data_IF_913620883750
#
_entry.id   IF_913620883750
#
_cell.length_a   1.000
_cell.length_b   1.000
_cell.length_c   1.000
_cell.angle_alpha   90.00
_cell.angle_beta   90.00
_cell.angle_gamma   90.00
#
_symmetry.space_group_name_H-M   'P 1'
#
loop_
_entity.id
_entity.type
_entity.pdbx_description
1 polymer ?
#
# COMPACT_ATOMS: atom_id res chain seq x y z
N UNK A 1 5.73 -8.89 -20.94
CA UNK A 1 6.26 -7.64 -22.04
C UNK A 1 7.29 -7.09 -21.38
N UNK A 2 8.28 -6.21 -22.19
CA UNK A 2 8.94 -5.00 -21.37
C UNK A 2 8.46 -3.81 -21.95
N UNK A 3 8.19 -2.65 -20.95
CA UNK A 3 8.22 -1.12 -21.35
C UNK A 3 8.98 -0.43 -21.19
N UNK A 4 9.64 0.32 -22.27
CA UNK A 4 10.29 1.74 -22.25
C UNK A 4 9.49 3.10 -20.60
N UNK A 5 10.40 2.75 -20.23
CA UNK A 5 9.86 4.03 -18.66
C UNK A 5 10.40 5.45 -18.97
N UNK A 6 11.07 5.59 -19.68
CA UNK A 6 12.01 6.77 -20.33
C UNK A 6 13.48 6.71 -19.48
N UNK A 7 14.55 7.40 -19.55
CA UNK A 7 15.60 7.65 -19.72
C UNK A 7 16.68 6.12 -19.80
N UNK A 8 16.22 5.74 -20.65
CA UNK A 8 16.94 4.20 -20.85
C UNK A 8 16.51 3.18 -20.04
N UNK A 9 15.83 3.48 -19.36
CA UNK A 9 15.74 2.47 -17.92
C UNK A 9 13.90 1.25 -19.18
N UNK A 10 14.17 0.05 -18.53
CA UNK A 10 13.53 -0.77 -19.07
C UNK A 10 12.51 -1.40 -18.07
N UNK A 11 10.78 -1.49 -17.94
CA UNK A 11 10.35 -2.19 -16.83
C UNK A 11 9.62 -3.64 -17.34
N UNK A 12 9.42 -4.59 -16.11
CA UNK A 12 8.68 -5.70 -17.13
C UNK A 12 7.25 -5.25 -16.74
N UNK A 13 6.30 -5.47 -17.92
CA UNK A 13 4.81 -5.39 -17.19
C UNK A 13 4.65 -6.88 -17.44
N UNK A 14 3.64 -7.17 -16.14
CA UNK A 14 3.20 -8.53 -16.04
C UNK A 14 1.53 -8.28 -15.97
N UNK A 15 0.79 -9.26 -17.31
CA UNK A 15 -0.87 -8.83 -17.49
C UNK A 15 -1.53 -10.19 -17.22
N UNK A 16 -0.82 -11.18 -17.09
CA UNK A 16 -1.28 -12.53 -17.51
C UNK A 16 -0.68 -13.68 -16.28
N UNK A 17 -1.50 -14.57 -16.13
CA UNK A 17 -0.82 -15.89 -15.60
C UNK A 17 0.88 -16.29 -16.26
N UNK A 18 0.87 -16.55 -17.10
CA UNK A 18 2.46 -16.86 -18.10
C UNK A 18 3.30 -15.71 -17.49
N UNK A 19 3.28 -14.91 -17.36
CA UNK A 19 4.14 -13.80 -17.14
C UNK A 19 4.35 -13.83 -15.61
N UNK A 20 3.52 -14.09 -15.10
CA UNK A 20 3.72 -14.71 -12.59
C UNK A 20 4.79 -15.52 -13.15
N UNK A 21 4.01 -16.64 -13.49
CA UNK A 21 4.84 -17.56 -13.73
C UNK A 21 6.38 -17.58 -14.35
N UNK A 22 6.46 -16.51 -15.38
CA UNK A 22 7.98 -16.68 -15.91
C UNK A 22 8.87 -15.78 -14.35
N UNK A 23 8.04 -14.98 -13.76
CA UNK A 23 8.85 -14.05 -12.45
C UNK A 23 9.21 -15.46 -11.64
N UNK A 24 8.33 -16.26 -11.48
CA UNK A 24 8.55 -17.64 -10.54
C UNK A 24 9.82 -18.71 -11.32
N UNK A 25 9.75 -18.69 -12.19
CA UNK A 25 10.84 -19.41 -12.75
C UNK A 25 11.98 -18.43 -12.71
N UNK A 26 12.14 -17.42 -12.65
CA UNK A 26 13.76 -15.96 -12.53
C UNK A 26 13.59 -16.46 -11.03
N UNK A 27 13.43 -16.88 -9.99
CA UNK A 27 13.10 -16.89 -8.72
C UNK A 27 13.02 -15.34 -7.75
N UNK A 28 11.63 -14.59 -8.82
CA UNK A 28 11.77 -13.98 -7.88
C UNK A 28 10.68 -13.90 -6.92
N UNK A 29 11.26 -13.63 -5.65
CA UNK A 29 10.27 -13.63 -4.41
C UNK A 29 9.12 -12.70 -4.22
N UNK A 30 10.04 -11.09 -4.61
CA UNK A 30 9.14 -9.88 -3.90
C UNK A 30 8.51 -9.40 -5.47
N UNK A 31 7.50 -8.73 -5.04
CA UNK A 31 7.15 -8.17 -6.44
C UNK A 31 6.98 -6.93 -5.78
N UNK A 32 7.28 -5.55 -6.27
CA UNK A 32 7.05 -4.37 -5.95
C UNK A 32 6.34 -3.60 -7.29
N UNK A 33 5.33 -3.52 -7.69
CA UNK A 33 4.93 -2.42 -8.92
C UNK A 33 4.78 -1.18 -9.14
N UNK A 34 4.90 -0.61 -9.90
CA UNK A 34 4.60 1.10 -9.52
C UNK A 34 2.82 0.77 -9.20
N UNK A 35 2.42 2.25 -8.72
CA UNK A 35 1.35 2.61 -8.71
C UNK A 35 0.34 3.15 -9.93
N UNK A 36 0.89 2.63 -11.33
CA UNK A 36 0.82 3.01 -12.17
C UNK A 36 0.20 1.94 -13.30
N UNK A 37 -0.26 2.42 -14.39
CA UNK A 37 -0.86 1.22 -15.17
C UNK A 37 0.48 1.34 -16.66
N UNK A 38 1.12 0.18 -17.09
CA UNK A 38 1.69 0.09 -18.46
C UNK A 38 1.21 1.26 -19.60
N UNK A 39 0.12 1.34 -19.86
CA UNK A 39 -0.63 2.13 -21.22
C UNK A 39 -0.87 4.09 -20.22
N UNK A 40 -0.65 3.78 -19.15
CA UNK A 40 -0.58 5.38 -18.55
C UNK A 40 0.25 5.45 -17.55
N UNK A 41 1.90 5.39 -17.67
CA UNK A 41 2.69 5.44 -16.53
C UNK A 41 2.89 7.03 -15.99
N UNK A 42 2.14 7.79 -16.55
CA UNK A 42 2.56 9.12 -15.79
C UNK A 42 1.22 9.44 -15.34
N UNK A 43 0.46 8.85 -15.10
CA UNK A 43 -0.98 8.56 -14.30
C UNK A 43 -0.95 7.75 -13.06
N UNK A 44 -1.04 8.03 -11.47
CA UNK A 44 -1.42 6.88 -10.81
C UNK A 44 -2.98 6.75 -11.10
N UNK A 45 -2.79 4.97 -10.51
CA UNK A 45 -4.43 4.56 -10.60
C UNK A 45 -4.39 4.35 -9.45
N UNK A 46 -3.66 4.42 -8.13
CA UNK A 46 -3.69 4.16 -7.13
C UNK A 46 -2.55 5.19 -6.29
N UNK A 47 -3.66 5.28 -4.83
CA UNK A 47 -2.75 5.77 -3.84
C UNK A 47 -2.21 4.92 -2.83
N UNK A 48 -0.89 4.93 -2.23
CA UNK A 48 -1.11 4.05 -1.25
C UNK A 48 -0.05 4.94 0.09
N UNK A 49 -0.76 4.56 1.16
CA UNK A 49 -0.38 5.43 2.23
C UNK A 49 0.33 4.18 3.31
N UNK A 50 1.43 3.90 3.44
CA UNK A 50 2.28 3.40 4.09
C UNK A 50 2.60 3.65 5.39
N UNK A 51 2.66 2.93 6.13
CA UNK A 51 2.33 2.84 7.93
C UNK A 51 3.43 2.25 8.31
N UNK A 52 4.52 3.04 8.93
CA UNK A 52 6.12 2.05 9.47
C UNK A 52 5.56 2.69 10.46
N UNK A 53 5.63 1.66 11.70
CA UNK A 53 6.20 1.82 13.20
C UNK A 53 7.32 2.21 13.28
N UNK A 54 7.43 2.51 14.71
CA UNK A 54 8.59 2.38 15.06
C UNK A 54 9.34 0.78 15.80
N UNK A 55 9.85 0.75 16.24
CA UNK A 55 9.71 -0.54 17.17
C UNK A 55 9.19 -1.16 18.47
N UNK A 56 8.92 0.61 19.16
CA UNK A 56 8.45 0.33 20.21
C UNK A 56 7.09 0.61 20.15
N UNK A 57 6.25 0.75 18.68
CA UNK A 57 4.85 1.07 18.59
C UNK A 57 3.98 0.13 18.75
N UNK A 58 2.85 -0.28 19.97
CA UNK A 58 2.28 -1.34 20.03
C UNK A 58 1.47 -1.75 18.36
N UNK A 59 1.28 -2.38 18.26
CA UNK A 59 0.40 -3.43 17.11
C UNK A 59 -0.84 -2.43 16.65
N UNK A 60 -1.53 -2.72 18.28
CA UNK A 60 -3.19 -1.71 17.68
C UNK A 60 -3.31 0.00 17.59
N UNK A 61 -1.96 0.41 17.77
CA UNK A 61 -1.63 1.96 17.29
C UNK A 61 -1.45 1.82 15.99
N UNK A 62 -1.06 0.98 15.40
CA UNK A 62 -0.70 1.20 13.82
C UNK A 62 -2.03 0.59 12.90
N UNK A 63 -3.30 -0.48 14.09
CA UNK A 63 -4.30 -0.53 13.14
C UNK A 63 -4.81 0.58 13.19
N UNK A 64 -5.20 1.27 14.60
CA UNK A 64 -5.79 2.86 15.04
C UNK A 64 -5.55 4.14 13.25
N UNK A 65 -3.89 4.01 13.56
CA UNK A 65 -3.47 4.59 12.36
C UNK A 65 -4.22 4.19 10.69
N UNK A 66 -4.11 2.94 10.47
CA UNK A 66 -5.17 2.80 9.91
C UNK A 66 -6.51 3.17 9.07
N UNK A 67 -7.36 3.08 10.85
CA UNK A 67 -8.19 3.58 10.52
C UNK A 67 -8.77 4.70 10.35
N UNK A 68 -7.56 5.79 11.20
CA UNK A 68 -7.63 7.24 11.05
C UNK A 68 -7.12 7.82 9.54
N UNK A 69 -6.72 6.58 8.98
CA UNK A 69 -6.25 7.34 7.84
C UNK A 69 -7.15 7.28 6.94
N UNK A 70 -8.24 5.92 7.02
CA UNK A 70 -9.30 5.70 6.29
C UNK A 70 -10.45 6.74 6.36
N UNK A 71 -10.77 7.22 7.94
CA UNK A 71 -11.55 8.11 8.15
C UNK A 71 -11.11 9.69 7.48
N UNK A 72 -10.32 10.12 7.76
CA UNK A 72 -9.78 11.30 7.19
C UNK A 72 -10.02 11.29 5.62
N UNK A 73 -10.02 10.43 4.66
CA UNK A 73 -10.13 9.62 3.25
C UNK A 73 -11.59 9.81 2.85
N UNK A 74 -12.45 9.27 4.21
CA UNK A 74 -13.72 9.37 4.08
C UNK A 74 -14.19 11.22 3.56
N UNK A 75 -13.89 11.95 5.18
CA UNK A 75 -13.96 12.91 4.62
C UNK A 75 -13.97 14.02 3.29
N UNK A 76 -12.62 12.91 2.23
CA UNK A 76 -12.67 13.35 1.00
C UNK A 76 -12.82 12.74 0.21
N UNK A 77 -14.08 12.34 0.40
CA UNK A 77 -15.04 11.02 -0.81
C UNK A 77 -14.26 10.40 -0.83
N UNK A 78 -12.87 9.60 -0.75
CA UNK A 78 -12.23 8.69 -1.26
C UNK A 78 -12.45 7.36 -0.44
N UNK A 79 -12.76 5.94 -0.96
CA UNK A 79 -13.09 4.73 -0.27
C UNK A 79 -11.88 4.15 -0.43
N UNK A 80 -10.83 3.86 0.53
CA UNK A 80 -10.06 3.06 0.58
C UNK A 80 -10.00 1.41 1.48
N UNK A 81 -8.58 0.51 0.81
CA UNK A 81 -8.58 -0.43 0.94
C UNK A 81 -7.85 -1.32 2.08
N UNK A 82 -7.29 -1.94 2.79
CA UNK A 82 -6.00 -2.01 3.84
C UNK A 82 -5.76 -3.35 3.05
N UNK A 83 -4.25 -3.77 3.82
CA UNK A 83 -3.78 -4.70 3.99
C UNK A 83 -2.00 -4.64 4.52
N UNK A 84 -1.89 -6.32 5.20
CA UNK A 84 -0.38 -6.45 5.41
C UNK A 84 0.38 -6.11 4.86
N UNK A 85 1.71 -5.92 4.99
CA UNK A 85 2.69 -5.45 4.66
C UNK A 85 3.56 -6.86 4.24
N UNK A 86 3.49 -7.62 5.23
CA UNK A 86 4.31 -8.73 5.33
C UNK A 86 5.23 -8.62 6.22
N UNK A 87 5.54 -7.32 6.68
CA UNK A 87 6.65 -6.76 7.33
C UNK A 87 6.37 -6.37 8.88
N UNK A 88 6.25 -5.10 8.78
CA UNK A 88 6.02 -4.20 10.09
C UNK A 88 4.80 -3.41 10.47
N UNK A 89 4.48 -2.92 9.26
CA UNK A 89 3.13 -1.87 8.85
C UNK A 89 1.73 -2.76 8.33
N UNK A 90 0.75 -1.57 8.04
CA UNK A 90 0.38 -1.74 7.26
C UNK A 90 -0.30 -0.73 5.63
N UNK A 91 -0.74 -1.28 5.04
CA UNK A 91 -1.17 -0.28 3.45
C UNK A 91 -2.38 -0.18 3.93
N UNK A 92 -2.62 1.52 3.74
CA UNK A 92 -4.11 1.86 3.18
C UNK A 92 -3.74 2.43 1.89
N UNK A 93 -4.32 1.52 0.53
CA UNK A 93 -4.40 1.83 -0.63
C UNK A 93 -5.91 2.50 -1.29
N UNK A 94 -5.54 3.36 -1.99
CA UNK A 94 -6.81 4.08 -2.56
C UNK A 94 -6.39 3.92 -4.08
N UNK A 95 -7.76 3.22 -4.80
CA UNK A 95 -7.90 3.01 -6.16
C UNK A 95 -8.39 4.48 -6.54
N UNK A 96 -7.80 4.86 -7.68
CA UNK A 96 -8.17 6.23 -7.96
C UNK A 96 -7.90 5.76 -10.04
N UNK A 97 -9.00 7.20 -10.54
CA UNK A 97 -8.92 7.06 -11.90
C UNK A 97 -7.82 7.66 -12.50
N UNK A 98 -6.86 7.50 -13.28
CA UNK A 98 -5.70 8.06 -13.76
C UNK A 98 -6.01 9.35 -14.21
N UNK A 99 -6.09 10.37 -13.44
CA UNK A 99 -7.07 11.75 -13.86
C UNK A 99 -5.71 13.16 -13.35
N UNK A 100 -4.99 12.73 -12.67
CA UNK A 100 -3.93 13.58 -12.55
C UNK A 100 -2.88 12.88 -12.72
N UNK A 101 -1.26 13.55 -12.76
CA UNK A 101 0.23 13.17 -12.59
C UNK A 101 0.59 13.24 -11.45
N UNK A 102 2.11 12.12 -11.02
CA UNK A 102 2.39 12.23 -10.20
C UNK A 102 2.94 13.33 -9.08
N UNK A 103 3.12 14.29 -9.71
CA UNK A 103 3.72 15.27 -8.63
C UNK A 103 1.61 15.65 -7.83
N UNK A 104 0.57 15.21 -8.74
CA UNK A 104 0.00 16.01 -7.80
C UNK A 104 -0.67 15.49 -6.74
N UNK A 105 -0.66 14.11 -7.14
CA UNK A 105 -1.00 12.50 -6.62
C UNK A 105 -0.14 12.85 -4.92
N UNK A 106 1.27 13.01 -5.26
CA UNK A 106 2.08 13.02 -4.41
C UNK A 106 1.96 13.93 -3.34
N UNK A 107 1.32 15.72 -3.79
CA UNK A 107 1.10 16.40 -3.09
C UNK A 107 -0.40 16.07 -2.24
N UNK A 108 -1.34 15.72 -2.72
CA UNK A 108 -2.19 15.14 -2.12
C UNK A 108 -2.03 14.33 -1.13
N UNK A 109 -1.27 13.18 -1.36
CA UNK A 109 -1.12 12.34 -0.35
C UNK A 109 -0.56 12.84 0.67
N UNK A 110 0.70 13.85 0.57
CA UNK A 110 1.73 14.55 1.25
C UNK A 110 0.68 15.10 2.43
N UNK A 111 -0.43 15.83 1.95
CA UNK A 111 -1.44 17.02 2.12
C UNK A 111 -2.31 16.17 3.48
N UNK A 112 -3.04 14.32 2.91
CA UNK A 112 -2.89 13.95 4.16
C UNK A 112 -2.04 13.47 5.25
N UNK A 113 -1.14 12.90 4.62
CA UNK A 113 -0.14 12.77 5.47
C UNK A 113 0.13 13.39 6.94
N UNK A 114 0.16 15.21 6.38
CA UNK A 114 0.91 16.33 7.35
C UNK A 114 -0.63 16.63 8.26
N UNK A 115 -1.49 16.15 7.63
CA UNK A 115 -2.76 16.81 8.27
C UNK A 115 -3.31 15.56 9.46
N UNK A 116 -3.10 14.27 9.22
CA UNK A 116 -3.08 13.42 10.54
C UNK A 116 -1.97 13.63 11.39
N UNK A 117 -0.56 13.88 11.07
CA UNK A 117 0.53 14.09 11.73
C UNK A 117 0.71 15.22 13.01
N UNK A 118 -0.56 16.13 12.28
CA UNK A 118 -0.29 17.44 12.96
C UNK A 118 -1.33 17.31 13.93
N UNK A 119 -2.65 16.87 13.53
CA UNK A 119 -3.99 16.29 14.43
C UNK A 119 -3.51 15.63 15.48
N UNK A 120 -2.34 14.62 15.66
CA UNK A 120 -1.68 13.45 16.62
C UNK A 120 -0.46 13.69 16.54
N UNK A 121 0.43 14.80 16.75
CA UNK A 121 1.98 14.93 16.69
C UNK A 121 2.81 14.00 17.45
N UNK A 122 2.16 13.35 18.43
CA UNK A 122 2.97 12.48 19.70
C UNK A 122 2.78 10.87 19.09
N UNK A 123 2.15 10.56 18.12
CA UNK A 123 1.61 9.25 17.75
C UNK A 123 2.08 9.18 16.20
N UNK A 124 2.10 10.45 14.76
CA UNK A 124 2.28 9.86 13.73
C UNK A 124 3.00 11.50 13.35
N UNK A 125 3.70 10.98 11.86
CA UNK A 125 5.21 12.00 11.27
C UNK A 125 4.85 11.25 10.03
N UNK A 126 5.22 12.52 9.09
CA UNK A 126 5.50 12.57 7.88
C UNK A 126 6.31 12.85 7.42
N UNK A 127 7.28 12.77 8.22
CA UNK A 127 8.89 13.24 7.35
C UNK A 127 9.50 11.81 7.57
N UNK A 128 10.80 11.69 6.50
CA UNK A 128 11.87 10.74 6.83
C UNK A 128 12.67 10.71 7.75
N UNK A 129 12.76 11.38 8.64
CA UNK A 129 13.92 11.69 9.83
C UNK A 129 13.56 10.85 10.54
N UNK A 130 14.41 9.67 10.83
CA UNK A 130 14.75 8.66 11.71
C UNK A 130 14.32 9.14 13.28
N UNK A 131 14.97 9.80 13.42
CA UNK A 131 14.98 10.83 14.97
C UNK A 131 13.35 11.35 14.99
N UNK A 132 12.73 11.98 14.02
CA UNK A 132 11.59 12.24 13.97
C UNK A 132 10.48 10.80 14.49
N UNK A 133 10.93 9.68 13.88
CA UNK A 133 10.44 8.28 14.47
C UNK A 133 10.51 7.54 15.21
N UNK A 134 10.78 8.08 16.51
CA UNK A 134 10.95 7.38 17.56
C UNK A 134 9.75 7.34 18.49
N UNK A 135 9.34 6.31 18.99
CA UNK A 135 7.27 6.05 19.35
C UNK A 135 6.81 6.68 18.52
N UNK A 136 6.64 6.90 17.04
CA UNK A 136 5.73 6.79 16.10
C UNK A 136 5.51 6.30 14.98
N UNK A 137 4.69 6.21 13.94
CA UNK A 137 4.20 5.48 12.86
C UNK A 137 4.38 6.81 11.92
N UNK A 138 5.48 6.72 10.59
CA UNK A 138 5.34 7.26 9.82
C UNK A 138 4.45 6.92 8.97
N UNK A 139 3.91 7.85 8.76
CA UNK A 139 2.60 7.76 7.12
C UNK A 139 3.54 8.23 6.13
N UNK A 140 4.16 7.01 5.52
CA UNK A 140 4.92 7.02 4.33
C UNK A 140 3.65 7.35 2.83
N UNK A 141 3.62 8.53 2.36
CA UNK A 141 3.50 8.85 1.52
C UNK A 141 3.90 8.96 0.01
N UNK A 142 5.86 8.81 0.14
CA UNK A 142 6.57 8.69 -0.67
C UNK A 142 6.37 7.48 -1.71
N UNK A 143 5.18 6.63 -1.35
CA UNK A 143 5.10 5.84 -2.69
C UNK A 143 4.37 6.05 -3.42
N UNK A 144 3.99 7.33 -3.27
CA UNK A 144 3.20 8.23 -4.55
C UNK A 144 4.06 9.39 -5.18
N UNK A 145 4.91 8.72 -5.70
CA UNK A 145 5.73 9.32 -7.02
C UNK A 145 6.30 8.82 -7.83
N UNK A 146 6.66 9.23 -9.01
CA UNK A 146 6.95 8.13 -10.21
C UNK A 146 7.86 7.64 -10.18
N UNK A 147 8.09 5.83 -10.54
CA UNK A 147 9.45 5.13 -10.25
C UNK A 147 8.92 4.62 -8.89
N UNK A 148 8.44 5.23 -7.78
CA UNK A 148 8.50 4.77 -6.45
C UNK A 148 7.15 3.47 -6.52
N UNK A 149 7.43 2.17 -5.89
CA UNK A 149 7.24 1.09 -5.70
C UNK A 149 6.73 0.37 -3.79
N UNK A 150 5.79 -0.34 -4.28
CA UNK A 150 5.16 -0.98 -2.96
C UNK A 150 5.02 -2.46 -3.35
N UNK A 151 5.22 -3.33 -1.91
CA UNK A 151 5.22 -4.88 -2.77
C UNK A 151 3.21 -5.11 -3.03
N UNK A 152 3.42 -5.96 -3.78
CA UNK A 152 2.15 -6.33 -4.69
C UNK A 152 0.75 -6.67 -3.45
N UNK A 153 -0.19 -6.70 -3.49
CA UNK A 153 -0.97 -8.13 -2.84
C UNK A 153 -0.22 -9.09 -3.21
N UNK A 154 -0.88 -10.11 -1.57
CA UNK A 154 -0.65 -11.47 -2.49
C UNK A 154 1.17 -11.72 -2.85
N UNK A 155 2.06 -10.67 -2.58
CA UNK A 155 3.87 -10.51 -2.96
C UNK A 155 3.99 -11.55 -1.53
N UNK A 156 4.75 -12.46 -1.87
CA UNK A 156 5.84 -12.83 -0.91
C UNK A 156 6.71 -11.97 -0.36
N UNK A 157 7.40 -12.25 0.86
CA UNK A 157 8.54 -11.86 1.40
C UNK A 157 9.78 -12.39 1.42
N UNK A 158 10.46 -12.09 1.37
CA UNK A 158 11.60 -12.59 1.38
C UNK A 158 12.69 -12.12 2.81
N UNK A 159 12.18 -12.82 3.33
CA UNK A 159 12.03 -13.20 4.56
C UNK A 159 11.93 -14.48 5.50
N UNK A 160 12.16 -14.61 6.93
CA UNK A 160 12.90 -15.84 7.24
C UNK A 160 11.53 -16.65 7.16
N UNK A 161 10.46 -16.13 7.27
CA UNK A 161 8.97 -16.99 7.53
C UNK A 161 8.31 -17.13 6.15
N UNK A 162 8.97 -16.40 4.86
CA UNK A 162 8.24 -16.23 3.73
C UNK A 162 6.76 -15.65 3.96
N UNK A 163 6.88 -14.60 4.78
CA UNK A 163 5.53 -13.82 4.85
C UNK A 163 4.84 -12.94 3.71
N UNK A 164 3.83 -13.28 3.69
CA UNK A 164 2.84 -13.01 2.23
C UNK A 164 2.14 -11.45 2.83
N UNK A 165 2.19 -10.15 1.79
CA UNK A 165 1.36 -9.28 1.74
C UNK A 165 -0.01 -9.64 1.60
N UNK A 166 -0.83 -9.30 2.49
CA UNK A 166 -2.30 -10.00 2.25
C UNK A 166 -3.50 -8.93 2.72
N UNK A 167 -4.10 -8.68 1.32
CA UNK A 167 -5.55 -8.25 1.55
C UNK A 167 -6.12 -8.51 3.09
N UNK A 168 -7.15 -7.50 3.40
CA UNK A 168 -7.69 -7.80 4.53
C UNK A 168 -9.12 -6.88 4.39
N UNK A 169 -10.25 -7.30 5.26
CA UNK A 169 -11.62 -6.56 5.13
C UNK A 169 -11.31 -5.57 6.45
N UNK A 170 -11.51 -4.75 6.50
CA UNK A 170 -11.27 -3.42 7.59
C UNK A 170 -11.61 -4.14 9.38
N UNK A 171 -12.62 -4.76 9.00
CA UNK A 171 -13.28 -5.46 10.22
C UNK A 171 -12.00 -6.23 10.72
N UNK A 172 -10.77 -6.80 9.97
CA UNK A 172 -10.31 -8.02 10.60
C UNK A 172 -9.44 -7.23 11.20
N UNK A 173 -9.03 -5.67 11.09
CA UNK A 173 -8.00 -5.03 12.02
C UNK A 173 -8.46 -5.66 13.96
N UNK A 174 -7.35 -6.10 13.82
CA UNK A 174 -7.62 -6.70 15.55
C UNK A 174 -6.30 -6.89 15.93
N UNK A 175 -6.60 -7.28 17.55
CA UNK A 175 -5.33 -7.04 18.04
C UNK A 175 -4.55 -8.61 18.02
N UNK A 176 -5.08 -9.58 17.41
CA UNK A 176 -4.64 -10.99 17.34
C UNK A 176 -3.66 -11.50 15.94
N UNK A 177 -3.98 -10.04 15.10
CA UNK A 177 -3.30 -9.78 13.52
C UNK A 177 -2.35 -8.93 13.29
N UNK A 178 -1.25 -8.95 13.16
CA UNK A 178 -0.07 -9.26 12.93
C UNK A 178 0.03 -8.67 11.41
N UNK A 179 1.10 -7.74 11.17
CA UNK A 179 1.72 -7.26 9.47
C UNK A 179 2.52 -8.78 9.02
N UNK A 180 3.21 -9.84 10.03
CA UNK A 180 3.84 -11.02 9.65
C UNK A 180 3.00 -11.95 9.68
N UNK A 181 1.55 -11.88 9.87
CA UNK A 181 0.86 -13.23 10.16
C UNK A 181 0.34 -14.02 8.95
N UNK A 182 0.22 -13.88 7.64
CA UNK A 182 0.10 -14.48 6.74
C UNK A 182 1.60 -14.74 6.47
N UNK A 183 1.39 -16.01 5.98
CA UNK A 183 2.99 -16.60 5.41
C UNK A 183 2.41 -17.82 4.13
N UNK A 184 3.37 -18.28 3.56
CA UNK A 184 3.18 -19.36 2.19
C UNK A 184 2.65 -20.24 2.75
N UNK A 185 2.72 -20.76 3.96
CA UNK A 185 1.93 -21.89 4.71
C UNK A 185 0.75 -22.21 5.22
N UNK A 186 0.22 -20.54 5.90
CA UNK A 186 -1.00 -20.34 5.79
C UNK A 186 -2.15 -19.69 5.19
N UNK A 187 -1.55 -18.95 4.10
CA UNK A 187 -2.17 -18.14 3.60
C UNK A 187 -3.50 -18.86 2.75
N UNK A 188 -2.81 -20.38 2.39
CA UNK A 188 -3.98 -20.89 1.53
C UNK A 188 -5.08 -21.61 1.97
N UNK A 189 -5.11 -22.24 3.56
CA UNK A 189 -5.95 -21.95 4.57
C UNK A 189 -6.79 -20.66 4.57
N UNK A 190 -6.18 -19.34 4.77
CA UNK A 190 -6.98 -18.07 4.94
C UNK A 190 -7.69 -18.25 3.40
N UNK A 191 -7.58 -18.31 1.94
CA UNK A 191 -7.61 -17.82 1.03
C UNK A 191 -9.38 -19.08 1.15
N UNK A 192 -8.95 -20.40 1.69
CA UNK A 192 -10.01 -21.32 1.11
C UNK A 192 -11.38 -21.05 2.35
N UNK A 193 -10.94 -19.92 3.20
CA UNK A 193 -12.03 -19.93 4.29
C UNK A 193 -12.15 -18.51 4.18
N UNK A 194 -12.27 -17.73 3.20
CA UNK A 194 -12.84 -16.31 2.37
C UNK A 194 -13.90 -16.71 2.40
N UNK A 195 -14.83 -16.05 2.82
CA UNK A 195 -16.53 -16.00 2.00
C UNK A 195 -16.54 -14.71 1.45
N UNK A 196 -16.03 -13.73 1.49
CA UNK A 196 -15.71 -12.84 0.26
C UNK A 196 -14.63 -12.33 0.10
N UNK A 197 -14.27 -11.73 -1.34
CA UNK A 197 -13.06 -11.45 -1.37
C UNK A 197 -12.92 -9.97 -0.60
N UNK A 198 -11.91 -9.66 0.48
CA UNK A 198 -11.69 -8.50 1.34
C UNK A 198 -11.52 -6.73 0.28
N UNK A 199 -10.80 -7.35 -0.91
CA UNK A 199 -11.35 -5.93 -2.03
C UNK A 199 -12.15 -6.26 -2.73
N UNK A 200 -12.95 -6.74 -2.44
CA UNK A 200 -14.51 -6.72 -3.52
C UNK A 200 -14.46 -5.76 -3.90
N UNK A 201 -14.98 -4.92 -5.17
CA UNK A 201 -15.13 -3.66 -5.65
C UNK A 201 -13.60 -2.70 -5.64
N UNK A 202 -12.76 -3.07 -5.18
CA UNK A 202 -10.87 -2.50 -5.71
C UNK A 202 -10.98 -1.70 -6.79
N UNK A 203 -11.15 -2.89 -8.11
CA UNK A 203 -10.99 -2.61 -9.63
C UNK A 203 -12.26 -1.67 -10.19
N UNK A 204 -13.26 -1.69 -9.09
CA UNK A 204 -14.88 -1.16 -10.27
C UNK A 204 -15.02 0.34 -9.63
N UNK A 205 -14.30 0.70 -8.55
CA UNK A 205 -14.58 2.10 -7.92
C UNK A 205 -13.99 3.08 -9.16
N UNK A 206 -14.69 4.17 -9.08
CA UNK A 206 -14.39 5.38 -9.84
C UNK A 206 -14.13 6.30 -9.65
N UNK A 207 -13.20 7.06 -8.65
CA UNK A 207 -13.03 8.00 -7.50
C UNK A 207 -12.13 8.26 -8.28
N UNK A 208 -11.52 9.97 -7.94
CA UNK A 208 -10.52 10.72 -8.66
C UNK A 208 -10.08 11.99 -6.83
N UNK A 209 -8.80 11.83 -7.23
CA UNK A 209 -8.31 12.80 -6.52
C UNK A 209 -9.12 13.93 -5.85
N UNK A 210 -9.31 14.70 -5.49
CA UNK A 210 -9.97 16.14 -5.01
C UNK A 210 -8.94 16.99 -5.44
N UNK A 211 -8.85 17.95 -6.57
CA UNK A 211 -7.97 18.74 -6.87
C UNK A 211 -8.48 20.25 -6.44
N UNK A 212 -7.17 20.69 -5.23
CA UNK A 212 -7.90 22.26 -5.18
C UNK A 212 -8.82 23.18 -5.74
N UNK A 213 -9.45 23.51 -6.08
CA UNK A 213 -10.08 24.91 -7.02
C UNK A 213 -9.08 25.52 -7.05
#
# INVERSE_FOLDING_TARGET
>A
ARIDVGEKETMLAINDLAGLLSLVQANVVEIHPWGSRADRLEHPDRLIFDLDPAEDVPWHEVTEAAVAVREHLVTLGLESFVKTTGGKGLHVVVPVQPTVEWPQAKAFSAAVATTLAKRQPDRYVATMSKQARRGRIFIDYFRNDRGATAVAAFSTRAAARATVSTPLAWEELSEGLRSDHFTVDNLRHRLGSLRHDPWAGFFKLRQRIPVPR
#
